data_IF_407464440150
#
_entry.id   IF_407464440150
#
_cell.length_a   1.000
_cell.length_b   1.000
_cell.length_c   1.000
_cell.angle_alpha   90.00
_cell.angle_beta   90.00
_cell.angle_gamma   90.00
#
_symmetry.space_group_name_H-M   'P 1'
#
loop_
_entity.id
_entity.type
_entity.pdbx_description
1 polymer ?
#
# COMPACT_ATOMS: atom_id res chain seq x y z
N UNK A 1 -2.05 -9.96 -2.60
CA UNK A 1 -3.07 -10.14 -3.73
C UNK A 1 -2.83 -8.88 -3.78
N UNK A 2 -2.89 -8.32 -5.37
CA UNK A 2 -3.14 -7.69 -6.21
C UNK A 2 -3.92 -7.56 -7.32
N UNK A 3 -4.66 -6.82 -7.93
CA UNK A 3 -5.51 -6.51 -8.95
C UNK A 3 -4.64 -6.24 -10.40
N UNK A 4 -5.13 -6.93 -11.31
CA UNK A 4 -4.46 -7.04 -12.56
C UNK A 4 -3.69 -5.42 -12.83
N UNK A 5 -4.71 -4.26 -12.57
CA UNK A 5 -4.38 -2.89 -13.29
C UNK A 5 -3.08 -2.69 -12.44
N UNK A 6 -3.43 -3.00 -10.65
CA UNK A 6 -1.88 -2.27 -10.13
C UNK A 6 -0.69 -3.59 -10.54
N UNK A 7 -0.47 -4.46 -11.09
CA UNK A 7 0.48 -5.05 -11.88
C UNK A 7 0.96 -4.66 -13.13
N UNK A 8 -0.29 -4.45 -13.81
CA UNK A 8 0.07 -3.72 -15.15
C UNK A 8 0.69 -2.06 -15.14
N UNK A 9 0.28 -1.34 -14.03
CA UNK A 9 0.89 -0.12 -13.41
C UNK A 9 2.09 -0.09 -13.16
N UNK A 10 2.95 -1.07 -12.18
CA UNK A 10 3.84 -0.79 -11.79
C UNK A 10 4.85 -1.81 -12.27
N UNK A 11 4.71 -2.86 -12.97
CA UNK A 11 5.54 -3.90 -13.14
C UNK A 11 5.52 -3.46 -15.02
N UNK A 12 4.46 -3.14 -15.87
CA UNK A 12 4.41 -3.32 -17.24
C UNK A 12 4.63 -1.92 -17.20
N UNK A 13 4.01 -0.97 -16.92
CA UNK A 13 4.04 0.15 -17.34
C UNK A 13 5.36 0.71 -16.71
N UNK A 14 5.95 0.70 -14.96
CA UNK A 14 6.50 0.96 -14.40
C UNK A 14 8.20 0.27 -14.48
N UNK A 15 8.24 -0.71 -15.37
CA UNK A 15 9.39 -1.08 -16.09
C UNK A 15 10.60 -0.40 -15.59
N UNK A 16 11.61 -0.83 -14.73
CA UNK A 16 12.74 -0.18 -14.24
C UNK A 16 12.75 0.93 -13.42
N UNK A 17 11.41 1.30 -13.08
CA UNK A 17 11.10 2.00 -11.75
C UNK A 17 11.21 1.50 -10.29
N UNK A 18 11.78 1.99 -9.30
CA UNK A 18 11.65 1.05 -8.12
C UNK A 18 10.16 0.44 -7.84
N UNK A 19 10.72 -0.19 -7.23
CA UNK A 19 9.59 -1.74 -6.83
C UNK A 19 8.64 -2.73 -8.06
N UNK A 20 8.95 -2.48 -9.38
CA UNK A 20 8.59 -2.87 -10.48
C UNK A 20 9.25 -4.62 -10.54
N UNK A 21 10.91 -4.50 -10.15
CA UNK A 21 11.31 -5.71 -10.20
C UNK A 21 11.06 -6.61 -8.85
N UNK A 22 10.89 -6.38 -7.53
CA UNK A 22 10.07 -6.87 -6.53
C UNK A 22 9.16 -7.22 -6.73
N UNK A 23 8.25 -6.70 -7.24
CA UNK A 23 7.07 -6.60 -7.72
C UNK A 23 7.13 -8.35 -8.34
N UNK A 24 7.80 -7.79 -9.58
CA UNK A 24 7.31 -9.04 -10.20
C UNK A 24 8.18 -10.03 -10.32
N UNK A 25 9.31 -10.28 -9.32
CA UNK A 25 10.21 -11.57 -8.67
C UNK A 25 8.25 -11.92 -7.57
N UNK A 26 8.20 -10.84 -7.14
CA UNK A 26 6.87 -11.93 -5.61
C UNK A 26 6.04 -12.42 -6.49
N UNK A 27 5.62 -11.73 -7.95
CA UNK A 27 4.39 -12.39 -8.59
C UNK A 27 4.80 -13.62 -9.01
N UNK A 28 6.36 -14.02 -9.37
CA UNK A 28 7.19 -15.57 -10.01
C UNK A 28 7.11 -16.23 -8.85
N UNK A 29 7.41 -15.88 -7.74
CA UNK A 29 7.75 -16.68 -6.37
C UNK A 29 6.45 -16.75 -5.93
N UNK A 30 5.34 -16.44 -6.41
CA UNK A 30 4.15 -16.46 -5.56
C UNK A 30 4.12 -16.14 -4.23
N UNK A 31 4.81 -15.45 -3.71
CA UNK A 31 4.73 -14.07 -2.71
C UNK A 31 3.73 -13.29 -3.08
N UNK A 32 3.16 -13.03 -4.46
CA UNK A 32 2.44 -11.77 -4.54
C UNK A 32 1.93 -12.52 -5.59
N UNK A 33 0.08 -12.79 -5.67
CA UNK A 33 -0.78 -13.42 -6.04
C UNK A 33 -1.03 -12.11 -7.06
N UNK A 34 -1.50 -12.09 -8.10
CA UNK A 34 -2.33 -11.13 -9.33
C UNK A 34 -4.05 -11.64 -9.10
N UNK A 35 -4.38 -11.50 -9.08
CA UNK A 35 -6.11 -11.93 -9.31
C UNK A 35 -6.94 -10.64 -10.12
N UNK A 36 -8.21 -11.08 -10.94
CA UNK A 36 -8.94 -10.70 -11.52
C UNK A 36 -10.11 -9.92 -10.86
N UNK A 37 -10.66 -8.80 -11.02
CA UNK A 37 -11.74 -8.65 -10.49
C UNK A 37 -13.21 -9.34 -11.64
N UNK A 38 -13.90 -10.15 -10.84
CA UNK A 38 -14.56 -10.49 -12.00
C UNK A 38 -16.03 -9.88 -12.17
N UNK A 39 -16.41 -8.66 -11.06
CA UNK A 39 -17.64 -7.54 -11.52
C UNK A 39 -16.83 -6.49 -12.11
N UNK A 40 -16.07 -6.28 -13.04
CA UNK A 40 -15.97 -5.27 -13.79
C UNK A 40 -17.16 -3.88 -13.65
N UNK A 41 -18.05 -3.82 -13.41
CA UNK A 41 -19.16 -2.65 -13.97
C UNK A 41 -19.23 -1.90 -12.09
N UNK A 42 -18.87 -2.83 -11.22
CA UNK A 42 -18.58 -1.93 -9.84
C UNK A 42 -17.27 -1.31 -9.92
N UNK A 43 -16.36 -1.56 -10.85
CA UNK A 43 -14.91 -0.94 -11.19
C UNK A 43 -15.59 0.59 -11.04
N UNK A 44 -16.46 0.89 -12.40
CA UNK A 44 -16.73 2.15 -12.88
C UNK A 44 -17.85 2.81 -11.58
N UNK A 45 -18.57 2.03 -10.91
CA UNK A 45 -19.37 2.42 -9.73
C UNK A 45 -18.51 3.15 -8.56
N UNK A 46 -17.47 2.33 -8.07
CA UNK A 46 -16.71 2.89 -6.84
C UNK A 46 -15.88 3.93 -7.64
N UNK A 47 -15.25 3.99 -8.59
CA UNK A 47 -14.54 4.84 -9.07
C UNK A 47 -15.60 6.27 -9.06
N UNK A 48 -16.47 6.14 -9.61
CA UNK A 48 -17.22 8.01 -10.01
C UNK A 48 -17.76 7.99 -8.54
N UNK A 49 -18.20 6.91 -7.35
CA UNK A 49 -18.60 7.40 -6.51
C UNK A 49 -17.37 7.97 -5.33
N UNK A 50 -16.16 7.37 -5.25
CA UNK A 50 -15.34 7.54 -4.63
C UNK A 50 -14.17 8.32 -5.31
N UNK A 51 -14.37 8.94 -6.43
CA UNK A 51 -13.42 9.89 -7.58
C UNK A 51 -11.85 9.52 -7.08
N UNK A 52 -11.66 7.64 -6.91
CA UNK A 52 -10.52 7.18 -7.29
C UNK A 52 -10.24 6.67 -9.16
N UNK A 53 -9.07 6.29 -9.25
CA UNK A 53 -8.70 6.16 -10.27
C UNK A 53 -9.11 4.43 -10.61
N UNK A 54 -9.45 3.72 -11.73
CA UNK A 54 -10.32 2.74 -11.96
C UNK A 54 -9.32 1.34 -11.31
N UNK A 55 -7.75 1.81 -11.64
CA UNK A 55 -7.07 0.44 -10.72
C UNK A 55 -6.92 0.90 -9.23
N UNK A 56 -7.58 2.13 -8.44
CA UNK A 56 -8.16 2.10 -7.53
C UNK A 56 -9.19 1.96 -6.78
N UNK A 57 -10.28 1.72 -7.61
CA UNK A 57 -11.01 1.00 -7.41
C UNK A 57 -11.14 -0.54 -7.82
N UNK A 58 -10.82 -1.21 -8.65
CA UNK A 58 -10.21 -2.74 -8.36
C UNK A 58 -9.63 -3.53 -7.33
N UNK A 59 -8.61 -2.15 -6.46
CA UNK A 59 -8.38 -2.85 -4.84
C UNK A 59 -9.18 -3.06 -4.62
N UNK A 60 -10.09 -1.96 -4.23
CA UNK A 60 -11.57 -1.96 -3.48
C UNK A 60 -12.75 -2.86 -4.02
N UNK A 61 -12.83 -3.31 -5.20
CA UNK A 61 -13.71 -3.86 -5.56
C UNK A 61 -13.13 -5.36 -5.22
N UNK A 62 -11.87 -5.94 -5.51
CA UNK A 62 -11.22 -7.21 -5.08
C UNK A 62 -11.40 -7.29 -3.69
N UNK A 63 -10.63 -6.62 -3.16
CA UNK A 63 -10.83 -6.85 -1.65
C UNK A 63 -12.36 -7.21 -1.23
N UNK A 64 -13.21 -6.51 -1.65
CA UNK A 64 -14.25 -6.96 -1.70
C UNK A 64 -14.97 -8.69 -1.62
N UNK A 65 -14.53 -8.86 -3.41
CA UNK A 65 -14.57 -10.24 -4.04
C UNK A 65 -14.09 -11.00 -2.98
N UNK A 66 -12.80 -10.99 -2.33
CA UNK A 66 -11.55 -11.59 -1.77
C UNK A 66 -12.38 -11.95 0.02
N UNK A 67 -12.90 -11.04 0.55
CA UNK A 67 -13.45 -10.62 1.51
C UNK A 67 -12.00 -10.52 2.42
N UNK A 68 -11.12 -9.35 1.80
CA UNK A 68 -9.97 -8.80 2.88
C UNK A 68 -10.09 -8.74 4.33
N UNK A 69 -8.81 -8.49 4.78
CA UNK A 69 -9.11 -7.94 5.73
C UNK A 69 -8.76 -6.89 6.30
N UNK A 70 -7.51 -6.20 5.36
CA UNK A 70 -7.22 -5.22 5.07
C UNK A 70 -6.66 -4.66 3.54
N UNK A 71 -6.51 -3.38 3.85
CA UNK A 71 -6.61 -2.95 2.36
C UNK A 71 -5.02 -2.27 2.28
N UNK A 72 -4.17 -2.39 1.48
CA UNK A 72 -3.13 -1.15 1.29
C UNK A 72 -3.18 -0.05 0.87
N UNK A 73 -3.40 0.92 1.22
CA UNK A 73 -3.13 2.12 0.49
C UNK A 73 -2.12 3.28 1.47
N UNK A 74 -1.88 4.50 0.47
CA UNK A 74 -1.44 5.71 1.02
C UNK A 74 -2.45 6.71 0.50
N UNK A 75 -2.67 6.94 -0.49
CA UNK A 75 -3.76 8.15 -1.28
C UNK A 75 -4.58 8.28 -0.37
N UNK A 76 -5.19 9.43 0.46
CA UNK A 76 -6.53 9.64 1.46
C UNK A 76 -7.51 9.19 0.63
N UNK A 77 -8.02 9.35 0.02
CA UNK A 77 -9.44 9.32 -1.18
C UNK A 77 -9.25 7.44 -1.19
N UNK A 78 -8.15 6.61 -1.32
CA UNK A 78 -8.53 5.61 -1.36
C UNK A 78 -8.50 4.39 -0.13
N UNK A 79 -7.66 5.52 0.69
CA UNK A 79 -8.05 5.26 2.33
C UNK A 79 -9.34 5.57 3.11
N UNK A 80 -9.88 6.38 2.24
CA UNK A 80 -11.48 7.12 2.82
C UNK A 80 -12.41 6.04 2.00
N UNK A 81 -11.65 6.20 1.19
CA UNK A 81 -13.09 5.12 -0.16
C UNK A 81 -13.20 3.35 0.92
N UNK A 82 -12.02 2.96 1.03
CA UNK A 82 -11.91 1.67 1.74
C UNK A 82 -12.19 1.54 3.09
N UNK A 83 -11.48 2.20 3.89
CA UNK A 83 -12.39 2.75 5.04
C UNK A 83 -14.30 2.66 5.15
N UNK A 84 -14.88 3.33 4.44
CA UNK A 84 -16.11 3.49 4.29
C UNK A 84 -16.86 2.35 3.42
N UNK A 85 -16.13 1.14 2.87
CA UNK A 85 -16.42 -0.09 2.30
C UNK A 85 -16.45 -0.94 3.67
N UNK A 86 -15.84 -0.58 4.55
CA UNK A 86 -15.37 -1.87 5.94
C UNK A 86 -14.52 -2.18 6.06
N UNK A 87 -13.28 -1.97 5.67
CA UNK A 87 -11.74 -2.40 5.36
C UNK A 87 -10.90 -1.65 6.51
N UNK A 88 -10.27 -2.84 6.75
CA UNK A 88 -9.09 -1.86 7.89
C UNK A 88 -8.45 -1.86 6.63
N UNK A 89 -7.37 -0.41 6.80
CA UNK A 89 -6.69 0.35 6.03
C UNK A 89 -5.18 0.70 6.38
N UNK A 90 -4.08 0.25 5.74
CA UNK A 90 -2.81 0.40 6.41
C UNK A 90 -1.74 0.64 5.74
N UNK A 91 -1.13 1.77 5.58
CA UNK A 91 -0.50 2.89 5.01
C UNK A 91 1.31 2.49 5.24
N UNK A 92 2.12 2.63 3.92
CA UNK A 92 3.37 2.28 4.46
C UNK A 92 4.51 2.36 5.32
N UNK A 93 3.63 3.69 6.08
CA UNK A 93 4.16 4.06 7.57
C UNK A 93 3.71 2.84 8.53
N UNK A 94 2.49 2.37 8.59
CA UNK A 94 1.61 1.61 9.15
C UNK A 94 2.64 0.05 9.34
N UNK A 95 2.84 -0.10 7.86
CA UNK A 95 3.81 -1.33 7.41
C UNK A 95 5.07 -1.55 8.23
N UNK A 96 6.07 -0.13 8.23
CA UNK A 96 6.93 -0.23 8.74
C UNK A 96 6.59 -0.23 10.29
N UNK A 97 5.89 0.48 10.58
CA UNK A 97 5.89 0.41 12.00
C UNK A 97 5.56 -1.19 12.87
N UNK A 98 4.78 -1.94 12.03
CA UNK A 98 4.12 -3.15 12.39
C UNK A 98 5.50 -4.06 12.66
N UNK A 99 6.64 -3.93 11.31
CA UNK A 99 7.81 -4.89 11.16
C UNK A 99 8.27 -4.79 12.47
N UNK A 100 8.59 -3.42 13.37
CA UNK A 100 9.32 -3.14 14.61
C UNK A 100 8.48 -3.75 15.47
N UNK A 101 7.49 -3.83 15.76
CA UNK A 101 6.67 -4.69 16.83
C UNK A 101 6.57 -5.79 16.55
N UNK A 102 6.48 -6.24 15.07
CA UNK A 102 6.84 -8.17 15.08
C UNK A 102 8.75 -8.51 14.97
N UNK A 103 9.58 -7.88 15.17
CA UNK A 103 10.66 -7.55 15.45
C UNK A 103 11.47 -8.30 14.08
N UNK A 104 10.90 -7.67 12.79
CA UNK A 104 11.22 -8.11 11.47
C UNK A 104 12.47 -7.03 11.39
N UNK A 105 11.94 -5.82 11.37
CA UNK A 105 13.26 -4.58 11.58
C UNK A 105 13.42 -4.03 12.61
N UNK A 106 14.59 -3.45 12.78
CA UNK A 106 15.06 -2.84 13.74
C UNK A 106 14.28 -1.22 14.07
N UNK A 107 13.89 -0.40 15.23
CA UNK A 107 13.84 0.89 14.91
C UNK A 107 14.93 1.66 14.18
N UNK A 108 16.13 0.97 13.97
CA UNK A 108 17.00 1.99 13.13
C UNK A 108 16.69 1.88 11.80
N UNK A 109 16.54 0.71 11.67
CA UNK A 109 16.24 0.16 9.55
C UNK A 109 14.85 1.14 9.28
N UNK A 110 14.14 1.44 10.31
CA UNK A 110 12.56 1.77 9.91
C UNK A 110 12.79 3.37 9.79
N UNK A 111 13.64 4.10 10.73
CA UNK A 111 14.25 5.18 10.57
C UNK A 111 14.75 5.36 9.18
N UNK A 112 15.79 4.76 8.71
CA UNK A 112 16.66 4.99 7.72
C UNK A 112 15.48 4.70 6.65
N UNK A 113 14.75 4.04 6.43
CA UNK A 113 13.67 3.43 5.39
C UNK A 113 12.48 4.54 5.53
N UNK A 114 12.02 5.70 6.43
CA UNK A 114 11.74 7.16 6.59
C UNK A 114 12.14 7.98 5.50
N UNK A 115 13.23 7.96 5.77
CA UNK A 115 14.06 9.03 5.16
C UNK A 115 14.18 8.70 3.81
N UNK A 116 15.03 7.42 3.32
CA UNK A 116 14.46 7.07 1.66
C UNK A 116 13.34 7.36 1.60
N UNK A 117 12.18 6.92 1.90
CA UNK A 117 10.86 7.20 1.29
C UNK A 117 10.70 9.19 1.09
N UNK A 118 11.00 9.80 2.47
CA UNK A 118 10.81 11.13 2.08
C UNK A 118 11.57 11.22 1.00
N UNK A 119 13.08 11.33 0.61
CA UNK A 119 13.92 11.55 -0.09
C UNK A 119 13.24 10.98 -1.82
N UNK A 120 12.72 9.91 -2.03
CA UNK A 120 12.07 9.47 -2.97
C UNK A 120 10.90 10.10 -3.41
N UNK A 121 10.20 11.54 -3.06
CA UNK A 121 8.86 11.82 -2.79
C UNK A 121 8.24 11.49 -2.14
N UNK A 122 7.89 10.83 -1.80
CA UNK A 122 6.55 10.20 -0.34
C UNK A 122 6.37 11.74 0.31
N UNK A 123 5.07 11.93 0.05
CA UNK A 123 4.69 13.06 1.09
C UNK A 123 4.17 12.79 2.12
N UNK A 124 5.06 13.20 3.37
CA UNK A 124 3.84 12.88 4.88
C UNK A 124 4.25 14.26 5.50
N UNK A 125 3.28 14.82 6.29
CA UNK A 125 3.71 16.19 7.41
C UNK A 125 4.72 16.06 8.06
N UNK A 126 5.61 16.47 7.82
CA UNK A 126 7.36 16.63 9.32
C UNK A 126 6.52 16.56 10.20
N UNK A 127 5.21 16.58 11.47
CA UNK A 127 5.00 16.46 12.49
C UNK A 127 5.14 15.27 12.20
N UNK A 128 4.16 14.43 11.23
CA UNK A 128 4.22 12.77 11.61
C UNK A 128 5.47 12.38 11.32
N UNK A 129 6.19 12.46 10.62
CA UNK A 129 7.47 12.06 10.39
C UNK A 129 8.82 11.88 11.75
N UNK A 130 8.51 13.23 12.12
CA UNK A 130 9.29 13.68 13.35
C UNK A 130 9.16 12.73 14.55
N UNK A 131 7.63 13.13 14.80
CA UNK A 131 6.99 12.44 15.71
C UNK A 131 7.09 10.49 15.76
N UNK A 132 6.55 10.06 14.76
CA UNK A 132 7.11 8.35 14.42
C UNK A 132 8.66 8.08 14.72
N UNK A 133 9.45 9.13 14.49
CA UNK A 133 10.77 8.88 14.65
C UNK A 133 11.85 8.87 15.54
N UNK A 134 10.82 9.77 16.59
CA UNK A 134 11.07 9.91 17.94
C UNK A 134 10.47 8.81 18.92
N UNK A 135 9.29 8.24 18.09
CA UNK A 135 8.66 7.12 19.04
C UNK A 135 9.95 5.89 18.72
N UNK A 136 9.85 5.90 17.73
CA UNK A 136 11.01 4.72 17.24
C UNK A 136 12.11 4.84 17.90
N UNK A 137 13.04 5.98 18.13
CA UNK A 137 13.98 6.33 18.76
C UNK A 137 14.08 5.72 20.45
N UNK A 138 12.95 6.03 21.13
CA UNK A 138 12.49 5.30 22.22
C UNK A 138 12.40 3.81 22.49
N UNK A 139 11.81 3.17 21.15
CA UNK A 139 11.52 2.05 21.38
C UNK A 139 13.36 1.03 20.84
N UNK A 140 14.44 1.93 20.80
CA UNK A 140 15.82 1.69 19.77
C UNK A 140 16.54 1.25 21.74
N UNK A 141 15.94 2.43 22.72
CA UNK A 141 16.52 1.90 24.00
C UNK A 141 15.94 1.01 25.01
#
# INVERSE_FOLDING_TARGET
IIPEGVYIEVVVEGWGLPGSLETSEGTRTGFITVSKVTDKEKIKEFSEKYKVSAVNAEVIQLAKELNAQIVLANEEEVREAAQEAGFQVKGCLGILVDSVKNKILSPRQVIQDIDNLVASGYRIGDDIINGLKETLRRWSE
#
